data_IF_247738693861
#
_entry.id   IF_247738693861
#
_cell.length_a   1.000
_cell.length_b   1.000
_cell.length_c   1.000
_cell.angle_alpha   90.00
_cell.angle_beta   90.00
_cell.angle_gamma   90.00
#
_symmetry.space_group_name_H-M   'P 1'
#
loop_
_entity.id
_entity.type
_entity.pdbx_description
1 polymer ?
#
# COMPACT_ATOMS: atom_id res chain seq x y z
N UNK A 1 35.94 -37.23 13.58
CA UNK A 1 35.71 -36.32 12.37
C UNK A 1 34.79 -35.74 11.58
N UNK A 2 33.59 -36.54 11.76
CA UNK A 2 32.05 -35.90 11.12
C UNK A 2 31.40 -34.99 12.12
N UNK A 3 31.44 -35.03 13.46
CA UNK A 3 30.61 -34.43 14.19
C UNK A 3 30.69 -32.95 14.53
N UNK A 4 32.36 -32.47 14.61
CA UNK A 4 32.68 -30.93 14.15
C UNK A 4 32.66 -30.35 13.19
N UNK A 5 32.08 -31.24 11.86
CA UNK A 5 31.74 -30.59 10.55
C UNK A 5 30.53 -30.04 10.22
N UNK A 6 29.86 -31.17 10.98
CA UNK A 6 28.22 -30.86 10.83
C UNK A 6 27.56 -29.65 11.70
N UNK A 7 28.19 -28.98 13.12
CA UNK A 7 28.11 -28.36 13.76
C UNK A 7 28.85 -26.76 13.53
N UNK A 8 29.96 -26.96 12.41
CA UNK A 8 30.17 -25.91 11.66
C UNK A 8 28.75 -25.78 10.78
N UNK A 9 28.49 -26.33 10.18
CA UNK A 9 27.59 -25.99 9.00
C UNK A 9 26.15 -25.75 9.70
N UNK A 10 25.80 -26.12 10.66
CA UNK A 10 25.15 -25.87 11.40
C UNK A 10 25.18 -24.40 12.01
N UNK A 11 26.08 -23.87 12.65
CA UNK A 11 26.34 -22.90 13.07
C UNK A 11 26.54 -21.21 11.83
N UNK A 12 27.03 -21.66 10.36
CA UNK A 12 27.43 -21.08 9.67
C UNK A 12 25.79 -20.91 8.86
N UNK A 13 24.93 -21.63 9.02
CA UNK A 13 23.52 -21.55 8.45
C UNK A 13 22.70 -20.64 9.71
N UNK A 14 22.83 -21.12 10.91
CA UNK A 14 22.32 -20.18 11.43
C UNK A 14 23.22 -18.51 11.75
N UNK A 15 24.09 -18.32 11.69
CA UNK A 15 24.76 -16.98 10.74
C UNK A 15 24.47 -16.43 10.07
N UNK A 16 24.22 -17.25 8.93
CA UNK A 16 24.03 -16.48 7.24
C UNK A 16 22.28 -15.85 7.57
N UNK A 17 21.47 -16.85 8.49
CA UNK A 17 20.02 -16.71 8.87
C UNK A 17 19.86 -15.32 9.57
N UNK A 18 20.63 -15.17 10.57
CA UNK A 18 20.60 -14.03 11.63
C UNK A 18 20.94 -12.72 11.00
N UNK A 19 22.33 -12.72 10.15
CA UNK A 19 22.40 -11.80 9.42
C UNK A 19 21.83 -11.69 8.47
N UNK A 20 20.96 -12.72 7.36
CA UNK A 20 19.99 -12.03 6.35
C UNK A 20 18.89 -11.43 7.05
N UNK A 21 18.27 -11.87 8.37
CA UNK A 21 16.98 -11.28 8.96
C UNK A 21 17.50 -10.10 9.48
N UNK A 22 18.66 -9.79 9.96
CA UNK A 22 19.36 -8.59 10.77
C UNK A 22 19.65 -7.05 9.45
N UNK A 23 19.56 -7.61 8.52
CA UNK A 23 20.02 -6.57 7.15
C UNK A 23 18.71 -6.73 6.43
N UNK A 24 17.52 -6.72 6.69
CA UNK A 24 16.13 -6.94 6.30
C UNK A 24 15.45 -5.88 6.56
N UNK A 25 15.79 -5.61 8.31
CA UNK A 25 15.29 -4.56 9.04
C UNK A 25 15.58 -3.01 8.83
N UNK A 26 16.61 -2.97 7.96
CA UNK A 26 17.20 -1.53 8.77
C UNK A 26 16.68 -0.37 7.39
N UNK A 27 16.60 -1.14 6.11
CA UNK A 27 15.72 -0.33 5.26
C UNK A 27 14.61 -0.10 5.04
N UNK A 28 13.40 -0.87 5.49
CA UNK A 28 12.22 -1.38 5.56
C UNK A 28 11.23 0.56 5.59
N UNK A 29 11.74 1.26 6.85
CA UNK A 29 10.70 2.52 7.11
C UNK A 29 10.60 3.14 6.28
N UNK A 30 11.24 3.64 5.58
CA UNK A 30 10.52 4.49 4.37
C UNK A 30 9.68 4.46 3.23
N UNK A 31 10.38 2.98 3.10
CA UNK A 31 9.76 2.16 2.05
C UNK A 31 8.49 1.71 1.94
N UNK A 32 7.98 1.20 3.52
CA UNK A 32 6.97 1.14 3.86
C UNK A 32 5.88 1.97 4.50
N UNK A 33 6.48 2.72 4.88
CA UNK A 33 5.35 4.10 4.54
C UNK A 33 5.08 5.05 3.35
N UNK A 34 5.92 4.59 2.65
CA UNK A 34 5.01 4.99 1.02
C UNK A 34 4.35 3.79 0.54
N UNK A 35 4.47 2.58 1.13
CA UNK A 35 3.66 1.35 0.45
C UNK A 35 2.39 1.32 1.07
N UNK A 36 2.62 1.36 2.38
CA UNK A 36 0.88 1.69 3.12
C UNK A 36 0.47 2.82 2.52
N UNK A 37 1.02 4.17 2.62
CA UNK A 37 0.23 5.42 2.36
C UNK A 37 -0.26 5.29 1.03
N UNK A 38 -0.06 4.42 -0.04
CA UNK A 38 -0.27 3.69 -1.65
C UNK A 38 -1.37 3.04 -1.39
N UNK A 39 -1.32 2.14 -0.44
CA UNK A 39 -1.91 1.11 -0.20
C UNK A 39 -3.36 1.79 0.46
N UNK A 40 -3.30 2.68 1.40
CA UNK A 40 -4.68 3.18 2.13
C UNK A 40 -5.30 4.57 0.91
N UNK A 41 -4.39 5.15 0.25
CA UNK A 41 -5.22 5.61 -1.04
C UNK A 41 -5.90 5.00 -1.86
N UNK A 42 -5.59 3.92 -2.47
CA UNK A 42 -6.30 2.88 -2.83
C UNK A 42 -7.68 2.72 -2.27
N UNK A 43 -7.42 2.49 -1.44
CA UNK A 43 -8.67 1.26 -0.76
C UNK A 43 -9.87 2.94 -0.61
N UNK A 44 -9.34 4.10 -0.43
CA UNK A 44 -9.98 5.39 -0.15
C UNK A 44 -10.84 5.84 -1.24
N UNK A 45 -9.80 5.67 -2.53
CA UNK A 45 -10.72 5.53 -3.67
C UNK A 45 -11.20 4.75 -4.03
N UNK A 46 -11.17 3.41 -3.71
CA UNK A 46 -11.94 2.53 -4.22
C UNK A 46 -13.61 2.85 -3.40
N UNK A 47 -13.54 2.56 -2.23
CA UNK A 47 -14.67 3.46 -1.27
C UNK A 47 -15.34 4.69 -2.05
N UNK A 48 -14.70 5.87 -2.02
CA UNK A 48 -15.18 6.86 -2.87
C UNK A 48 -15.87 6.78 -4.07
N UNK A 49 -15.59 5.94 -5.03
CA UNK A 49 -16.35 5.66 -6.45
C UNK A 49 -17.65 4.59 -6.15
N UNK A 50 -17.18 3.82 -4.98
CA UNK A 50 -18.67 2.83 -4.94
C UNK A 50 -19.75 3.91 -4.07
N UNK A 51 -19.10 5.07 -3.25
CA UNK A 51 -20.08 5.94 -2.92
C UNK A 51 -20.77 6.63 -4.06
N UNK A 52 -19.91 7.38 -4.90
CA UNK A 52 -20.21 7.89 -6.08
C UNK A 52 -20.96 7.44 -6.95
N UNK A 53 -21.21 5.60 -7.03
CA UNK A 53 -22.33 5.03 -7.73
C UNK A 53 -23.38 5.11 -7.18
N UNK A 54 -23.15 4.70 -5.60
CA UNK A 54 -24.57 4.76 -4.76
C UNK A 54 -25.16 6.22 -4.84
N UNK A 55 -24.80 7.14 -4.82
CA UNK A 55 -25.54 8.89 -5.21
C UNK A 55 -26.02 8.74 -6.02
N UNK A 56 -25.56 8.21 -7.47
CA UNK A 56 -25.75 8.55 -8.72
C UNK A 56 -27.33 7.93 -9.36
N UNK A 57 -27.73 6.04 -8.20
CA UNK A 57 -28.85 5.70 -8.38
C UNK A 57 -29.77 6.27 -7.06
N UNK A 58 -28.90 6.64 -5.80
CA UNK A 58 -30.07 7.18 -4.80
C UNK A 58 -30.67 8.61 -5.08
N UNK A 59 -30.02 9.03 -5.86
CA UNK A 59 -30.66 10.57 -5.75
C UNK A 59 -30.89 10.78 -7.48
N UNK A 60 -31.85 10.71 -8.23
CA UNK A 60 -31.59 11.20 -9.55
C UNK A 60 -32.14 12.24 -9.90
N UNK A 61 -33.04 13.35 -8.99
CA UNK A 61 -33.77 14.44 -8.77
C UNK A 61 -32.66 15.44 -9.06
N UNK A 62 -31.60 15.33 -8.57
CA UNK A 62 -30.62 16.38 -8.03
C UNK A 62 -29.20 15.95 -8.79
N UNK A 63 -29.17 16.18 -10.09
CA UNK A 63 -28.36 15.83 -10.86
C UNK A 63 -26.72 16.50 -10.45
N UNK A 64 -26.70 18.15 -10.15
CA UNK A 64 -25.93 18.77 -9.56
C UNK A 64 -25.28 18.55 -8.41
N UNK A 65 -26.07 17.42 -7.54
CA UNK A 65 -25.36 17.60 -6.55
C UNK A 65 -24.24 16.05 -6.51
N UNK A 66 -25.21 15.13 -7.96
CA UNK A 66 -24.16 14.42 -8.07
C UNK A 66 -23.21 14.52 -9.29
N UNK A 67 -22.97 15.82 -10.21
CA UNK A 67 -22.00 16.00 -11.08
C UNK A 67 -21.20 17.31 -9.55
N UNK A 68 -21.78 17.53 -8.50
CA UNK A 68 -20.67 17.95 -7.66
C UNK A 68 -19.73 16.85 -6.78
N UNK A 69 -20.74 16.02 -6.10
CA UNK A 69 -19.47 14.80 -5.53
C UNK A 69 -18.85 14.13 -7.24
N UNK A 70 -19.95 13.65 -7.60
CA UNK A 70 -18.54 13.15 -9.27
C UNK A 70 -17.41 13.59 -9.99
N UNK A 71 -17.76 15.14 -10.12
CA UNK A 71 -16.32 15.77 -9.55
C UNK A 71 -15.45 15.89 -9.35
N UNK A 72 -15.73 16.51 -7.63
CA UNK A 72 -15.23 15.91 -6.48
C UNK A 72 -14.58 14.60 -6.69
N UNK A 73 -15.20 13.56 -6.67
CA UNK A 73 -14.33 12.11 -6.26
C UNK A 73 -13.44 11.98 -7.63
N UNK A 74 -13.73 12.71 -8.97
CA UNK A 74 -12.59 12.78 -9.72
C UNK A 74 -11.32 13.53 -9.47
N UNK A 75 -11.55 14.47 -8.83
CA UNK A 75 -10.31 15.31 -8.27
C UNK A 75 -9.27 14.70 -7.31
N UNK A 76 -10.59 14.32 -6.78
CA UNK A 76 -9.52 13.36 -5.33
C UNK A 76 -8.63 12.11 -6.03
N UNK A 77 -9.26 11.71 -6.81
CA UNK A 77 -8.77 10.64 -7.66
C UNK A 77 -7.38 11.05 -8.47
N UNK A 78 -7.71 12.09 -9.39
CA UNK A 78 -6.42 12.70 -9.62
C UNK A 78 -5.23 13.41 -9.32
N UNK A 79 -5.63 13.91 -7.85
CA UNK A 79 -4.50 14.31 -6.78
C UNK A 79 -3.89 12.58 -6.19
N UNK A 80 -4.65 11.70 -6.45
CA UNK A 80 -4.39 10.62 -5.83
C UNK A 80 -3.46 9.60 -7.01
N UNK A 81 -3.21 10.15 -8.46
CA UNK A 81 -3.10 9.42 -9.00
C UNK A 81 -1.06 10.15 -9.00
N UNK A 82 -1.69 11.71 -8.84
CA UNK A 82 0.24 12.43 -8.75
C UNK A 82 0.78 11.97 -7.94
N UNK A 83 0.17 11.69 -6.66
CA UNK A 83 0.85 11.51 -5.28
C UNK A 83 1.56 10.12 -5.67
N UNK A 84 0.56 9.13 -6.32
CA UNK A 84 1.33 7.56 -6.88
C UNK A 84 2.32 7.81 -7.83
N UNK A 85 2.84 8.75 -8.87
CA UNK A 85 3.20 8.40 -9.64
C UNK A 85 4.83 9.77 -9.50
N UNK A 86 4.69 10.28 -8.27
CA UNK A 86 5.31 12.11 -8.00
C UNK A 86 6.09 10.89 -6.79
N UNK A 87 5.78 9.89 -6.43
CA UNK A 87 6.17 9.23 -5.00
C UNK A 87 6.66 7.69 -4.71
#
# INVERSE_FOLDING_TARGET
>A
MKADEVDKIIAEALEKDRQQHARHRGTRSKSDAIQTARKVLNIIFMVGFVAAIVVYFAVPENRVLFFCLGFGAMLIKIVEFFLRFMF
#
